data_IF_812776713149
#
_entry.id   IF_812776713149
#
_cell.length_a   1.000
_cell.length_b   1.000
_cell.length_c   1.000
_cell.angle_alpha   90.00
_cell.angle_beta   90.00
_cell.angle_gamma   90.00
#
_symmetry.space_group_name_H-M   'P 1'
#
loop_
_entity.id
_entity.type
_entity.pdbx_description
1 polymer ?
#
# COMPACT_ATOMS: atom_id res chain seq x y z
N UNK A 1 21.52 -30.34 -22.42
CA UNK A 1 22.34 -31.30 -23.35
C UNK A 1 23.38 -30.37 -23.76
N UNK A 2 24.58 -30.30 -22.91
CA UNK A 2 26.46 -29.86 -23.33
C UNK A 2 26.96 -30.51 -22.68
N UNK A 3 27.66 -31.17 -24.44
CA UNK A 3 28.29 -32.80 -24.09
C UNK A 3 29.95 -31.93 -23.52
N UNK A 4 30.56 -32.65 -22.46
CA UNK A 4 31.77 -33.38 -22.35
C UNK A 4 32.52 -34.09 -23.06
N UNK A 5 33.75 -32.73 -23.61
CA UNK A 5 34.72 -33.59 -24.18
C UNK A 5 36.17 -33.40 -23.20
N UNK A 6 36.84 -34.58 -22.60
CA UNK A 6 37.55 -34.53 -22.24
C UNK A 6 38.48 -34.69 -23.40
N UNK A 7 39.90 -33.75 -23.23
CA UNK A 7 41.07 -34.19 -23.54
C UNK A 7 42.40 -33.70 -22.95
N UNK A 8 42.93 -35.12 -21.99
CA UNK A 8 44.28 -35.69 -22.55
C UNK A 8 45.45 -34.88 -21.77
N UNK A 9 46.13 -35.17 -21.15
CA UNK A 9 47.56 -35.10 -20.85
C UNK A 9 48.11 -34.63 -21.76
N UNK A 10 49.35 -33.01 -22.07
CA UNK A 10 50.52 -32.93 -22.73
C UNK A 10 51.22 -32.63 -21.11
N UNK A 11 52.40 -33.67 -20.97
CA UNK A 11 53.40 -33.42 -20.05
C UNK A 11 54.52 -32.88 -21.22
N UNK A 12 55.03 -31.65 -20.73
CA UNK A 12 56.16 -31.37 -21.00
C UNK A 12 57.06 -30.41 -19.84
N UNK A 13 57.68 -30.61 -19.44
CA UNK A 13 59.37 -30.98 -18.77
C UNK A 13 59.81 -30.43 -19.15
N UNK A 14 60.00 -28.41 -19.04
CA UNK A 14 60.85 -27.87 -19.33
C UNK A 14 61.34 -26.52 -18.28
N UNK A 15 62.98 -26.89 -18.21
CA UNK A 15 63.58 -26.13 -17.40
C UNK A 15 63.54 -25.56 -15.82
N UNK A 16 64.01 -26.14 -15.00
CA UNK A 16 64.74 -25.37 -13.66
C UNK A 16 65.96 -24.22 -14.25
N UNK A 17 65.34 -23.07 -14.28
CA UNK A 17 66.29 -22.02 -13.87
C UNK A 17 66.70 -21.79 -12.17
N UNK A 18 67.94 -22.45 -12.20
CA UNK A 18 67.86 -21.50 -10.55
C UNK A 18 68.19 -19.47 -11.03
N UNK A 19 66.96 -19.18 -10.22
CA UNK A 19 66.53 -18.06 -9.58
C UNK A 19 67.71 -17.98 -8.87
N UNK A 20 68.73 -17.19 -8.98
CA UNK A 20 69.13 -16.49 -8.20
C UNK A 20 68.77 -15.90 -7.32
N UNK A 21 67.32 -15.77 -6.59
CA UNK A 21 66.55 -15.21 -5.84
C UNK A 21 67.18 -14.26 -4.79
N UNK A 22 68.09 -13.42 -5.49
CA UNK A 22 68.28 -12.04 -4.38
C UNK A 22 66.08 -11.90 -4.23
N UNK A 23 66.22 -12.35 -2.62
CA UNK A 23 65.14 -12.34 -2.10
C UNK A 23 64.48 -11.10 -2.26
N UNK A 24 63.68 -10.74 -3.35
CA UNK A 24 63.18 -9.46 -3.47
C UNK A 24 62.16 -9.86 -2.19
N UNK A 25 62.29 -9.13 -0.94
CA UNK A 25 61.54 -9.30 0.48
C UNK A 25 60.01 -8.61 -0.76
N UNK A 26 59.38 -8.93 -0.26
CA UNK A 26 57.90 -8.19 -0.60
C UNK A 26 57.35 -7.26 0.57
N UNK A 27 56.86 -6.38 0.59
CA UNK A 27 56.03 -5.70 1.41
C UNK A 27 55.21 -6.57 2.85
N UNK A 28 54.84 -7.40 2.31
CA UNK A 28 54.08 -8.41 2.89
C UNK A 28 54.71 -9.09 3.53
N UNK A 29 56.36 -9.54 3.43
CA UNK A 29 57.05 -10.23 4.33
C UNK A 29 57.62 -9.71 5.12
N UNK A 30 57.83 -8.25 5.10
CA UNK A 30 58.56 -7.25 5.76
C UNK A 30 57.62 -6.64 7.31
N UNK A 31 56.35 -7.67 7.73
CA UNK A 31 55.25 -7.35 8.63
C UNK A 31 56.77 -7.17 10.01
N UNK A 32 56.41 -5.98 10.85
CA UNK A 32 57.41 -6.32 11.83
C UNK A 32 56.90 -7.26 13.19
N UNK A 33 55.36 -7.45 13.14
CA UNK A 33 54.89 -8.18 14.17
C UNK A 33 55.24 -9.77 13.22
N UNK A 34 55.73 -10.29 12.20
CA UNK A 34 55.94 -11.30 11.39
C UNK A 34 57.32 -12.05 11.70
N UNK A 35 58.37 -10.90 11.45
CA UNK A 35 59.89 -11.46 11.19
C UNK A 35 60.73 -11.35 12.44
N UNK A 36 60.55 -12.70 12.44
CA UNK A 36 61.14 -13.10 13.83
C UNK A 36 62.76 -13.86 13.96
N UNK A 37 63.43 -13.01 13.05
CA UNK A 37 64.79 -13.35 12.75
C UNK A 37 65.49 -11.81 12.67
N UNK A 38 66.49 -11.63 13.02
CA UNK A 38 67.61 -10.13 12.84
C UNK A 38 68.10 -10.22 11.98
N UNK A 39 68.43 -10.96 10.59
CA UNK A 39 69.11 -11.12 9.36
C UNK A 39 67.79 -10.71 8.46
N UNK A 40 66.28 -11.18 8.83
CA UNK A 40 65.12 -10.83 7.97
C UNK A 40 65.14 -9.76 8.33
N UNK A 41 64.76 -9.51 9.58
CA UNK A 41 64.69 -7.56 9.77
C UNK A 41 65.75 -6.94 9.20
N UNK A 42 66.89 -6.93 9.40
CA UNK A 42 68.02 -6.13 8.46
C UNK A 42 67.88 -6.13 7.33
N UNK A 43 67.26 -7.06 6.73
CA UNK A 43 66.89 -7.29 4.99
C UNK A 43 65.91 -6.01 4.63
N UNK A 44 64.85 -6.40 5.37
CA UNK A 44 63.27 -5.45 5.46
C UNK A 44 63.73 -4.30 6.00
N UNK A 45 64.56 -3.54 6.39
CA UNK A 45 65.14 -2.59 6.79
C UNK A 45 65.94 -1.59 5.76
N UNK A 46 66.88 -2.41 5.37
CA UNK A 46 68.13 -1.74 4.30
C UNK A 46 66.77 -1.87 3.44
N UNK A 47 66.25 -2.68 2.56
CA UNK A 47 65.15 -2.05 1.56
C UNK A 47 64.28 -1.61 1.46
N UNK A 48 64.42 -0.90 2.89
CA UNK A 48 62.81 -0.43 3.02
C UNK A 48 61.48 -0.79 3.27
N UNK A 49 61.36 -1.96 3.36
CA UNK A 49 60.55 -3.42 3.35
C UNK A 49 59.16 -2.76 4.11
N UNK A 50 59.72 -2.55 5.23
CA UNK A 50 58.92 -2.11 6.63
C UNK A 50 57.32 -0.75 6.23
N UNK A 51 58.77 0.35 5.46
CA UNK A 51 58.29 1.39 5.32
C UNK A 51 57.11 1.19 4.03
N UNK A 52 57.32 0.56 3.42
CA UNK A 52 56.69 0.12 1.80
C UNK A 52 55.47 -0.66 2.48
N UNK A 53 55.47 -1.26 3.76
CA UNK A 53 54.15 -1.88 4.11
C UNK A 53 53.43 -1.28 5.11
N UNK A 54 54.41 -0.08 5.85
CA UNK A 54 53.43 0.70 6.53
C UNK A 54 52.54 1.82 5.62
N UNK A 55 53.42 2.17 4.75
CA UNK A 55 52.59 2.75 3.54
C UNK A 55 51.78 2.02 2.37
N UNK A 56 51.59 0.67 2.87
CA UNK A 56 50.28 0.12 2.00
C UNK A 56 49.54 -0.09 2.91
N UNK A 57 49.58 -0.74 4.27
CA UNK A 57 48.77 -0.64 5.45
C UNK A 57 47.69 0.70 5.76
N UNK A 58 48.25 1.87 5.79
CA UNK A 58 47.69 3.00 5.49
C UNK A 58 46.93 3.38 4.49
N UNK A 59 47.76 2.95 3.37
CA UNK A 59 46.03 3.25 2.40
C UNK A 59 45.00 2.50 2.65
N UNK A 60 45.43 1.07 2.90
CA UNK A 60 44.29 0.27 3.47
C UNK A 60 43.46 0.92 4.32
N UNK A 61 44.00 0.90 5.46
CA UNK A 61 43.35 1.81 6.21
C UNK A 61 42.04 2.87 6.14
N UNK A 62 42.77 3.61 5.23
CA UNK A 62 41.89 4.99 4.44
C UNK A 62 41.19 4.45 3.98
N UNK A 63 41.32 3.41 2.99
CA UNK A 63 40.30 2.68 2.34
C UNK A 63 38.95 1.90 2.92
N UNK A 64 39.30 1.75 3.79
CA UNK A 64 38.01 0.93 5.18
C UNK A 64 37.83 1.82 5.56
N UNK A 65 38.04 3.04 5.99
CA UNK A 65 37.62 4.29 6.64
C UNK A 65 36.21 4.84 5.83
N UNK A 66 36.82 4.99 4.25
CA UNK A 66 35.94 5.91 3.59
C UNK A 66 34.68 4.56 3.14
N UNK A 67 35.07 3.17 2.68
CA UNK A 67 34.09 1.96 2.75
C UNK A 67 33.17 2.16 4.00
N UNK A 68 33.91 2.17 5.37
CA UNK A 68 33.01 1.96 6.70
C UNK A 68 32.20 3.15 6.65
N UNK A 69 32.69 4.71 6.09
CA UNK A 69 31.74 5.67 5.98
C UNK A 69 30.39 5.83 5.20
N UNK A 70 30.67 5.49 4.10
CA UNK A 70 30.10 4.93 3.24
C UNK A 70 29.02 4.06 3.44
N UNK A 71 29.32 3.08 3.98
CA UNK A 71 28.06 1.99 4.18
C UNK A 71 27.10 2.68 5.82
N UNK A 72 27.92 3.49 6.01
CA UNK A 72 26.98 3.78 7.63
C UNK A 72 26.07 5.02 7.10
N UNK A 73 26.49 5.83 6.04
CA UNK A 73 25.40 6.72 5.48
C UNK A 73 24.22 5.91 4.68
N UNK A 74 24.84 5.29 3.77
CA UNK A 74 23.49 3.84 3.33
C UNK A 74 22.96 3.32 4.48
N UNK A 75 23.16 3.05 5.27
CA UNK A 75 22.23 2.08 6.63
C UNK A 75 21.20 3.39 7.13
N UNK A 76 21.47 4.71 7.09
CA UNK A 76 21.14 5.25 8.39
C UNK A 76 20.09 6.43 6.77
N UNK A 77 20.26 6.40 5.47
CA UNK A 77 19.35 6.56 4.81
C UNK A 77 18.27 5.57 4.59
N UNK A 78 18.63 4.32 4.57
CA UNK A 78 17.71 3.36 4.42
C UNK A 78 16.87 3.15 5.74
N UNK A 79 17.49 3.34 7.08
CA UNK A 79 16.92 3.62 8.40
C UNK A 79 15.42 4.65 8.09
N UNK A 80 16.16 6.06 7.38
CA UNK A 80 15.01 6.93 6.95
C UNK A 80 14.04 7.11 5.90
N UNK A 81 14.26 5.88 5.05
CA UNK A 81 13.35 5.71 4.07
C UNK A 81 11.93 4.82 4.52
N UNK A 82 12.71 3.59 5.53
CA UNK A 82 11.91 2.88 6.41
C UNK A 82 10.83 3.12 7.30
N UNK A 83 11.64 4.29 8.04
CA UNK A 83 10.60 5.19 8.78
C UNK A 83 9.51 5.80 7.96
N UNK A 84 9.60 6.44 7.03
CA UNK A 84 8.98 7.53 5.76
C UNK A 84 7.70 6.27 5.43
N UNK A 85 8.75 5.04 5.03
CA UNK A 85 7.38 3.71 4.67
C UNK A 85 6.57 3.29 5.42
N UNK A 86 7.01 3.20 6.97
CA UNK A 86 6.48 2.81 7.92
C UNK A 86 5.08 4.16 8.08
N UNK A 87 5.52 5.20 8.00
CA UNK A 87 4.83 6.33 8.16
C UNK A 87 3.56 6.40 7.87
N UNK A 88 3.73 6.66 6.02
CA UNK A 88 3.00 6.17 4.78
C UNK A 88 2.15 4.88 5.23
N UNK A 89 2.32 3.89 5.46
CA UNK A 89 1.55 2.25 5.79
C UNK A 89 0.24 3.07 6.99
N UNK A 90 0.92 3.26 8.06
CA UNK A 90 0.10 3.98 8.84
C UNK A 90 -1.42 4.70 8.44
N UNK A 91 -0.71 5.99 7.88
CA UNK A 91 -1.50 6.58 7.52
C UNK A 91 -2.66 5.97 5.79
N UNK A 92 -2.48 5.38 5.46
CA UNK A 92 -2.78 4.63 4.56
C UNK A 92 -3.75 3.73 5.30
N UNK A 93 -3.86 2.88 6.27
CA UNK A 93 -4.49 2.44 7.44
C UNK A 93 -6.07 3.16 7.62
N UNK A 94 -5.44 4.27 8.28
CA UNK A 94 -6.09 5.22 8.65
C UNK A 94 -7.38 5.44 7.28
N UNK A 95 -7.10 5.92 6.12
CA UNK A 95 -7.70 6.18 4.99
C UNK A 95 -8.64 5.11 4.86
N UNK A 96 -8.14 3.75 4.89
CA UNK A 96 -9.01 2.53 4.63
C UNK A 96 -10.37 2.51 5.60
N UNK A 97 -9.70 2.60 6.56
CA UNK A 97 -10.70 2.71 7.99
C UNK A 97 -11.63 4.05 7.85
N UNK A 98 -11.04 5.25 7.48
CA UNK A 98 -12.68 6.22 7.61
C UNK A 98 -13.40 5.69 6.10
N UNK A 99 -12.48 5.20 5.10
CA UNK A 99 -13.53 5.01 3.53
C UNK A 99 -14.72 3.64 4.19
N UNK A 100 -14.43 2.74 4.83
CA UNK A 100 -14.63 1.53 5.34
C UNK A 100 -15.97 2.39 6.40
N UNK A 101 -15.67 3.16 7.36
CA UNK A 101 -17.07 4.00 8.12
C UNK A 101 -17.58 4.98 7.20
N UNK A 102 -17.15 5.33 6.27
CA UNK A 102 -18.28 6.20 5.25
C UNK A 102 -19.25 5.21 4.17
N UNK A 103 -18.56 3.98 3.63
CA UNK A 103 -19.27 3.02 2.87
C UNK A 103 -20.36 2.41 4.06
N UNK A 104 -19.91 2.00 5.32
CA UNK A 104 -20.79 1.60 6.31
C UNK A 104 -22.65 2.35 6.53
N UNK A 105 -22.19 3.96 6.74
CA UNK A 105 -22.64 5.06 6.74
C UNK A 105 -23.53 5.31 5.44
N UNK A 106 -23.20 4.77 4.59
CA UNK A 106 -24.03 5.13 2.80
C UNK A 106 -24.72 3.83 2.69
N UNK A 107 -24.32 2.39 3.31
CA UNK A 107 -24.81 1.55 3.42
C UNK A 107 -26.27 1.87 4.57
N UNK A 108 -25.99 2.05 5.61
CA UNK A 108 -27.51 2.65 6.63
C UNK A 108 -28.27 3.32 5.84
N UNK A 109 -27.93 4.85 4.79
CA UNK A 109 -28.53 5.34 4.85
C UNK A 109 -29.71 4.62 3.47
N UNK A 110 -28.81 4.19 2.46
CA UNK A 110 -29.33 3.25 1.98
C UNK A 110 -30.67 2.35 2.24
N UNK A 111 -30.30 1.48 3.69
CA UNK A 111 -31.39 0.61 4.05
C UNK A 111 -32.47 1.70 4.72
N UNK A 112 -32.18 2.80 5.41
CA UNK A 112 -32.93 3.69 6.16
C UNK A 112 -34.12 3.80 4.75
N UNK A 113 -33.24 4.74 3.87
CA UNK A 113 -34.31 5.26 2.46
C UNK A 113 -35.10 4.01 1.71
N UNK A 114 -34.56 2.87 2.04
CA UNK A 114 -35.48 1.61 1.70
C UNK A 114 -36.88 1.72 2.34
N UNK A 115 -36.57 1.61 3.79
CA UNK A 115 -37.56 1.43 4.73
C UNK A 115 -38.54 2.41 4.60
N UNK A 116 -37.93 3.53 4.65
CA UNK A 116 -38.97 4.83 4.51
C UNK A 116 -39.80 5.08 3.31
N UNK A 117 -39.19 4.13 2.09
CA UNK A 117 -39.97 3.90 0.65
C UNK A 117 -40.92 3.18 0.72
N UNK A 118 -40.64 1.44 1.42
CA UNK A 118 -41.63 0.96 2.07
C UNK A 118 -42.69 1.01 2.75
N UNK A 119 -42.54 2.09 3.28
CA UNK A 119 -43.94 3.07 4.62
C UNK A 119 -44.50 3.89 3.78
N UNK A 120 -43.43 4.44 2.86
CA UNK A 120 -44.83 5.88 2.09
C UNK A 120 -45.71 4.72 1.29
N UNK A 121 -45.09 3.80 0.76
CA UNK A 121 -46.15 2.76 -0.53
C UNK A 121 -47.40 2.52 0.39
N UNK A 122 -46.76 1.75 1.61
CA UNK A 122 -48.05 1.38 2.81
C UNK A 122 -48.97 2.13 3.16
N UNK A 123 -48.64 3.56 2.91
CA UNK A 123 -49.90 4.73 3.39
C UNK A 123 -50.11 5.10 2.30
N UNK A 124 -50.01 5.14 1.29
CA UNK A 124 -50.33 5.52 -0.14
C UNK A 124 -51.40 4.24 -0.98
N UNK A 125 -51.27 3.13 -0.56
CA UNK A 125 -51.64 2.14 -0.29
C UNK A 125 -53.54 2.26 0.52
N UNK A 126 -52.93 2.14 1.77
CA UNK A 126 -53.98 2.59 2.65
C UNK A 126 -55.27 3.99 1.83
N UNK A 127 -54.43 5.30 1.46
CA UNK A 127 -54.91 6.46 0.79
C UNK A 127 -56.07 5.87 -0.29
N UNK A 128 -55.43 4.99 -1.21
CA UNK A 128 -55.92 4.79 -2.56
C UNK A 128 -57.15 4.18 -1.72
N UNK A 129 -57.03 3.63 -1.12
CA UNK A 129 -58.03 1.94 -0.74
C UNK A 129 -59.01 2.92 0.20
N UNK A 130 -59.45 4.38 1.16
CA UNK A 130 -60.43 5.24 1.79
C UNK A 130 -60.45 5.87 0.24
N UNK A 131 -60.00 6.63 -0.65
CA UNK A 131 -60.33 7.06 -2.03
C UNK A 131 -61.25 6.55 -2.33
N UNK A 132 -60.93 5.01 -2.81
CA UNK A 132 -61.99 4.23 -3.86
C UNK A 132 -63.41 3.90 -2.67
N UNK A 133 -63.50 3.53 -1.49
CA UNK A 133 -64.14 3.96 -0.79
C UNK A 133 -65.14 4.98 -0.59
N UNK A 134 -64.52 6.70 -0.73
CA UNK A 134 -65.50 7.43 -0.69
C UNK A 134 -66.23 7.54 -1.94
N UNK A 135 -65.45 7.10 -3.21
CA UNK A 135 -65.90 7.50 -4.34
C UNK A 135 -67.44 6.70 -4.46
N UNK A 136 -66.91 5.36 -4.12
CA UNK A 136 -68.04 4.42 -4.28
C UNK A 136 -69.22 5.12 -3.33
N UNK A 137 -69.09 5.42 -1.83
CA UNK A 137 -70.32 6.24 -1.00
C UNK A 137 -70.93 7.72 -1.86
N UNK A 138 -70.02 7.85 -2.64
CA UNK A 138 -70.51 9.17 -3.57
C UNK A 138 -71.06 8.76 -4.65
N UNK A 139 -71.01 7.58 -5.31
CA UNK A 139 -71.65 7.01 -6.68
C UNK A 139 -73.09 6.65 -5.96
N UNK A 140 -72.62 5.97 -4.68
CA UNK A 140 -74.08 5.75 -3.86
C UNK A 140 -75.13 6.62 -3.46
N UNK A 141 -74.63 7.56 -3.50
CA UNK A 141 -75.41 9.15 -3.14
C UNK A 141 -75.83 9.60 -4.08
N UNK A 142 -75.20 9.84 -5.29
CA UNK A 142 -75.87 10.37 -6.65
C UNK A 142 -76.99 9.49 -6.77
N UNK A 143 -76.82 8.08 -6.50
CA UNK A 143 -77.99 7.63 -6.93
C UNK A 143 -79.34 7.47 -6.15
N UNK A 144 -79.02 8.03 -4.97
CA UNK A 144 -80.31 7.71 -3.55
C UNK A 144 -80.65 9.13 -3.33
N UNK A 145 -80.71 10.28 -3.99
CA UNK A 145 -81.33 11.61 -4.33
C UNK A 145 -80.71 12.46 -2.95
N UNK A 146 -79.70 12.06 -2.57
CA UNK A 146 -79.55 13.17 -0.93
C UNK A 146 -79.08 14.86 -1.34
N UNK A 147 -78.99 15.63 -0.21
CA UNK A 147 -78.95 16.98 -0.51
C UNK A 147 -77.22 17.15 -1.46
N UNK A 148 -77.83 18.22 -2.42
CA UNK A 148 -76.36 18.94 -2.84
C UNK A 148 -75.17 19.13 -2.07
N UNK A 149 -75.62 19.90 -0.89
CA UNK A 149 -74.50 20.18 -0.07
C UNK A 149 -73.49 18.77 -0.02
N UNK A 150 -74.20 17.77 0.55
CA UNK A 150 -73.19 16.58 1.41
C UNK A 150 -72.46 16.24 0.04
N UNK A 151 -73.04 15.91 -1.05
CA UNK A 151 -72.40 15.30 -2.57
C UNK A 151 -70.98 16.65 -2.82
N UNK A 152 -70.92 17.60 -2.27
CA UNK A 152 -70.39 18.84 -3.02
C UNK A 152 -69.04 18.76 -1.70
N UNK A 153 -69.04 18.26 -0.30
CA UNK A 153 -68.67 17.72 1.02
C UNK A 153 -67.70 17.14 0.18
N UNK A 154 -68.45 15.85 0.03
CA UNK A 154 -67.53 14.08 -0.37
C UNK A 154 -66.51 14.44 -1.19
N UNK A 155 -66.85 15.38 -2.15
CA UNK A 155 -66.34 15.56 -4.01
C UNK A 155 -65.11 16.62 -3.38
N UNK A 156 -65.13 17.33 -2.35
CA UNK A 156 -63.87 18.73 -1.63
C UNK A 156 -62.77 17.65 -1.32
N UNK A 157 -63.47 16.35 -0.54
CA UNK A 157 -62.78 15.32 0.22
C UNK A 157 -61.82 14.64 -0.88
N UNK A 158 -62.56 14.10 -1.97
CA UNK A 158 -61.76 13.47 -2.86
C UNK A 158 -60.49 13.91 -3.80
N UNK A 159 -60.85 15.49 -4.05
CA UNK A 159 -59.83 16.09 -4.79
C UNK A 159 -58.67 16.29 -3.39
N UNK A 160 -58.83 16.97 -2.72
CA UNK A 160 -57.63 16.97 -1.37
C UNK A 160 -57.06 15.77 -1.64
N UNK A 161 -57.82 14.53 -1.05
CA UNK A 161 -56.94 13.36 -1.21
C UNK A 161 -56.33 12.46 -2.53
N UNK A 162 -56.56 13.03 -3.15
CA UNK A 162 -55.48 13.02 -4.53
C UNK A 162 -55.11 14.02 -4.32
N UNK A 163 -54.89 15.27 -4.13
CA UNK A 163 -53.76 15.77 -4.42
C UNK A 163 -52.34 15.05 -3.10
N UNK A 164 -53.01 15.15 -2.07
CA UNK A 164 -51.97 14.11 -1.18
C UNK A 164 -51.15 12.85 -1.66
N UNK A 165 -52.00 11.73 -2.54
CA UNK A 165 -51.78 11.18 -3.20
C UNK A 165 -50.59 11.26 -4.29
N UNK A 166 -50.42 12.38 -5.35
CA UNK A 166 -50.28 12.83 -5.86
C UNK A 166 -48.59 13.30 -5.25
N UNK A 167 -48.66 14.36 -4.50
CA UNK A 167 -47.57 14.20 -3.58
C UNK A 167 -46.53 13.50 -3.65
N UNK A 168 -47.15 12.35 -2.56
CA UNK A 168 -46.54 11.11 -1.94
C UNK A 168 -46.05 10.74 -3.16
N UNK A 169 -46.27 10.43 -4.55
CA UNK A 169 -45.71 9.71 -5.95
C UNK A 169 -44.91 10.75 -6.19
N UNK A 170 -45.22 11.99 -6.32
CA UNK A 170 -43.87 12.69 -6.82
C UNK A 170 -42.95 12.89 -5.84
N UNK A 171 -42.44 12.50 -5.16
CA UNK A 171 -41.68 12.38 -3.78
C UNK A 171 -40.90 11.93 -4.27
N UNK A 172 -41.55 10.35 -4.41
CA UNK A 172 -40.93 9.15 -4.66
C UNK A 172 -39.59 8.78 -5.90
N UNK A 173 -40.42 9.97 -7.16
CA UNK A 173 -39.73 9.71 -7.97
C UNK A 173 -38.56 10.99 -7.93
N UNK A 174 -38.05 11.90 -7.47
CA UNK A 174 -36.66 12.49 -7.38
C UNK A 174 -36.01 11.90 -6.40
N UNK A 175 -35.66 11.32 -6.19
CA UNK A 175 -35.02 10.43 -5.12
C UNK A 175 -34.22 9.00 -5.32
#
# INVERSE_FOLDING_TARGET
MFKVKTVRHLVLVSALLPVVAGCATTAEQCDPGKVNNVFAAASCSASGGFEAHLAATRLEVEALRVEAAASRTRASDAEREAKRLVGNRSALQQKMASERRDLDRLRLKLAGMRVEGEKDRARQAVLNEQLKAVEANLANMNNSGQSAQEIAALEADIAARKEVIAKLSGRAMQE
#
